data_IF_594163405271
#
_entry.id   IF_594163405271
#
_cell.length_a   1.000
_cell.length_b   1.000
_cell.length_c   1.000
_cell.angle_alpha   90.00
_cell.angle_beta   90.00
_cell.angle_gamma   90.00
#
_symmetry.space_group_name_H-M   'P 1'
#
loop_
_entity.id
_entity.type
_entity.pdbx_description
1 polymer ?
#
# COMPACT_ATOMS: atom_id res chain seq x y z
N UNK A 1 26.30 16.00 -3.84
CA UNK A 1 25.18 17.36 -4.01
C UNK A 1 24.61 16.64 -5.15
N UNK A 2 23.81 17.87 -5.44
CA UNK A 2 22.70 17.54 -6.45
C UNK A 2 23.23 17.87 -8.35
N UNK A 3 24.48 18.04 -8.33
CA UNK A 3 25.63 18.14 -9.79
C UNK A 3 25.10 19.72 -10.28
N UNK A 4 26.01 19.74 -11.11
CA UNK A 4 26.21 20.67 -11.48
C UNK A 4 25.03 21.76 -12.35
N UNK A 5 23.88 20.86 -12.73
CA UNK A 5 22.10 21.40 -12.80
C UNK A 5 21.20 21.86 -11.46
N UNK A 6 22.36 21.41 -10.30
CA UNK A 6 20.89 21.44 -8.96
C UNK A 6 20.37 22.49 -8.95
N UNK A 7 20.92 23.85 -9.25
CA UNK A 7 20.49 25.02 -8.93
C UNK A 7 20.26 26.20 -10.38
N UNK A 8 19.29 25.40 -10.79
CA UNK A 8 18.82 26.03 -12.24
C UNK A 8 17.37 25.52 -12.39
N UNK A 9 16.99 26.88 -13.14
CA UNK A 9 15.49 26.44 -13.11
C UNK A 9 15.31 25.86 -14.10
N UNK A 10 14.22 24.90 -14.49
CA UNK A 10 13.73 23.86 -15.03
C UNK A 10 12.16 24.06 -15.19
N UNK A 11 11.60 23.62 -17.12
CA UNK A 11 10.64 23.38 -17.43
C UNK A 11 9.53 22.37 -16.61
N UNK A 12 9.11 22.39 -16.61
CA UNK A 12 7.55 21.36 -16.15
C UNK A 12 6.39 21.55 -16.13
N UNK A 13 5.65 20.63 -17.15
CA UNK A 13 4.23 20.73 -17.84
C UNK A 13 3.27 20.78 -17.05
N UNK A 14 3.67 20.28 -15.11
CA UNK A 14 2.49 20.53 -14.37
C UNK A 14 2.59 22.33 -13.65
N UNK A 15 3.52 22.74 -13.84
CA UNK A 15 3.72 23.86 -13.42
C UNK A 15 2.98 25.25 -14.14
N UNK A 16 1.37 25.65 -13.79
CA UNK A 16 1.05 26.29 -14.02
C UNK A 16 1.18 28.43 -14.30
N UNK A 17 0.55 28.81 -14.74
CA UNK A 17 0.65 30.50 -14.21
C UNK A 17 -0.86 30.72 -13.90
N UNK A 18 -1.46 29.73 -13.74
CA UNK A 18 -3.60 29.85 -13.63
C UNK A 18 -3.29 30.07 -12.12
N UNK A 19 -2.17 29.38 -11.25
CA UNK A 19 -2.48 28.92 -10.00
C UNK A 19 -0.60 29.10 -9.36
N UNK A 20 -1.46 30.06 -8.26
CA UNK A 20 0.32 30.48 -7.75
C UNK A 20 1.19 31.32 -8.39
N UNK A 21 2.52 31.44 -8.73
CA UNK A 21 3.52 32.35 -9.21
C UNK A 21 4.21 31.47 -10.66
N UNK A 22 3.59 30.72 -10.82
CA UNK A 22 3.94 29.85 -12.22
C UNK A 22 5.95 29.45 -11.84
N UNK A 23 6.21 29.67 -10.59
CA UNK A 23 7.62 29.01 -9.76
C UNK A 23 7.61 28.09 -8.83
N UNK A 24 7.76 26.84 -9.47
CA UNK A 24 7.60 26.06 -8.16
C UNK A 24 9.10 25.32 -7.58
N UNK A 25 9.34 25.24 -6.07
CA UNK A 25 10.55 24.63 -5.52
C UNK A 25 10.96 23.32 -5.99
N UNK A 26 11.40 22.90 -6.38
CA UNK A 26 11.82 21.08 -6.86
C UNK A 26 12.67 20.52 -5.67
N UNK A 27 12.37 19.48 -5.49
CA UNK A 27 12.98 18.54 -3.90
C UNK A 27 12.76 16.82 -3.95
N UNK A 28 13.64 16.57 -5.21
CA UNK A 28 13.68 15.22 -5.94
C UNK A 28 13.45 14.27 -4.75
N UNK A 29 13.90 14.45 -3.61
CA UNK A 29 14.04 13.03 -2.52
C UNK A 29 12.52 13.54 -1.69
N UNK A 30 11.76 14.36 -2.07
CA UNK A 30 10.47 14.57 -1.14
C UNK A 30 9.10 14.76 -1.79
N UNK A 31 9.78 14.97 -3.11
CA UNK A 31 8.49 14.78 -4.18
C UNK A 31 8.56 13.66 -5.59
N UNK A 32 7.53 13.07 -5.69
CA UNK A 32 7.11 12.05 -7.16
C UNK A 32 7.35 13.12 -8.15
N UNK A 33 6.99 13.79 -8.21
CA UNK A 33 6.99 14.87 -9.76
C UNK A 33 8.21 15.31 -9.75
N UNK A 34 9.01 16.22 -8.88
CA UNK A 34 10.10 16.79 -8.56
C UNK A 34 10.99 15.47 -8.43
N UNK A 35 10.95 14.33 -8.29
CA UNK A 35 12.08 13.68 -8.90
C UNK A 35 11.69 13.17 -10.22
N UNK A 36 11.14 13.36 -10.58
CA UNK A 36 11.20 12.89 -12.51
C UNK A 36 11.58 13.79 -13.06
N UNK A 37 11.08 14.95 -12.59
CA UNK A 37 11.42 15.88 -13.67
C UNK A 37 13.00 16.26 -13.26
N UNK A 38 13.44 16.13 -11.86
CA UNK A 38 14.82 16.55 -11.56
C UNK A 38 15.96 15.81 -12.58
N UNK A 39 15.61 13.87 -12.45
CA UNK A 39 16.11 13.38 -13.34
C UNK A 39 16.19 13.21 -14.92
N UNK A 40 15.01 14.02 -15.81
CA UNK A 40 15.20 14.26 -16.66
C UNK A 40 16.16 15.40 -17.00
N UNK A 41 16.35 16.52 -16.08
CA UNK A 41 17.23 17.27 -16.26
C UNK A 41 18.74 16.99 -15.98
N UNK A 42 19.32 15.25 -15.32
CA UNK A 42 20.53 15.24 -14.40
C UNK A 42 20.70 15.63 -13.14
N UNK A 43 19.55 15.99 -12.18
CA UNK A 43 19.60 16.24 -11.12
C UNK A 43 19.41 15.49 -10.30
N UNK A 44 20.35 15.26 -9.78
CA UNK A 44 20.84 14.07 -8.47
C UNK A 44 19.64 14.15 -6.89
N UNK A 45 19.31 13.27 -6.92
CA UNK A 45 18.90 13.22 -5.35
C UNK A 45 19.65 13.24 -4.00
N UNK A 46 19.47 14.17 -3.16
CA UNK A 46 20.27 14.61 -2.31
C UNK A 46 19.09 13.99 -0.79
N UNK A 47 19.32 13.01 -0.09
CA UNK A 47 18.78 12.81 1.13
C UNK A 47 19.60 13.45 2.76
N UNK A 48 19.07 14.54 2.40
CA UNK A 48 19.35 15.51 3.67
C UNK A 48 19.09 15.07 5.45
N UNK A 49 18.06 14.07 5.30
CA UNK A 49 17.43 13.87 6.57
C UNK A 49 18.17 12.49 6.40
N UNK A 50 18.09 11.89 7.80
CA UNK A 50 17.99 10.05 8.39
C UNK A 50 16.66 9.89 8.53
N UNK A 51 16.86 8.40 8.70
CA UNK A 51 14.81 7.76 9.19
C UNK A 51 14.40 8.10 9.89
N UNK A 52 14.58 9.03 10.95
CA UNK A 52 14.29 9.55 11.80
C UNK A 52 13.76 11.65 11.12
N UNK A 53 14.39 11.75 10.14
CA UNK A 53 13.48 12.95 9.39
C UNK A 53 14.64 14.03 10.46
N UNK A 54 15.81 13.64 10.73
CA UNK A 54 16.90 14.50 11.56
C UNK A 54 17.54 15.24 10.19
N UNK A 55 17.96 16.25 10.07
CA UNK A 55 19.00 16.47 9.25
C UNK A 55 20.64 16.17 9.61
N UNK A 56 21.12 15.62 8.66
CA UNK A 56 22.03 15.04 8.63
C UNK A 56 23.23 16.49 8.26
N UNK A 57 24.80 15.64 8.04
CA UNK A 57 25.62 16.84 7.98
C UNK A 57 25.56 17.39 6.64
N UNK A 58 24.47 16.90 5.40
CA UNK A 58 24.28 17.13 4.40
C UNK A 58 23.54 19.13 4.71
N UNK A 59 23.19 18.97 5.48
CA UNK A 59 22.70 20.61 5.90
C UNK A 59 23.28 20.91 7.21
N UNK A 60 24.69 21.28 7.53
CA UNK A 60 25.12 21.62 8.54
C UNK A 60 25.10 22.77 9.62
N UNK A 61 24.42 23.38 8.96
CA UNK A 61 23.67 24.66 9.69
C UNK A 61 22.35 24.12 10.68
N UNK A 62 21.72 22.96 10.47
CA UNK A 62 20.79 22.62 11.31
C UNK A 62 20.85 21.08 11.44
N UNK A 63 22.02 20.75 11.52
CA UNK A 63 22.82 19.17 11.67
C UNK A 63 21.88 18.74 12.80
N UNK A 64 21.03 17.60 13.04
CA UNK A 64 20.42 17.06 14.30
C UNK A 64 19.66 17.36 14.34
N UNK A 65 18.70 18.63 14.19
CA UNK A 65 17.71 18.84 14.23
C UNK A 65 16.44 18.06 13.24
N UNK A 66 15.19 17.80 13.76
CA UNK A 66 14.44 17.04 13.23
C UNK A 66 13.54 18.19 12.25
N UNK A 67 13.33 17.78 11.63
CA UNK A 67 12.88 18.83 10.05
C UNK A 67 11.40 19.76 10.52
N UNK A 68 10.32 19.17 11.30
CA UNK A 68 9.54 19.73 11.81
C UNK A 68 9.69 20.71 12.63
N UNK A 69 10.32 20.47 13.92
CA UNK A 69 10.96 21.01 14.76
C UNK A 69 11.93 22.48 14.02
N UNK A 70 12.96 21.80 13.36
CA UNK A 70 13.67 23.17 12.66
C UNK A 70 12.88 24.49 11.89
N UNK A 71 11.63 24.00 11.20
CA UNK A 71 10.80 25.02 10.58
C UNK A 71 10.72 26.45 11.07
N UNK A 72 10.47 26.63 12.39
CA UNK A 72 10.71 27.33 13.32
C UNK A 72 12.10 28.37 13.22
N UNK A 73 13.02 27.55 13.80
CA UNK A 73 14.20 28.32 13.31
C UNK A 73 14.67 28.61 12.43
N UNK A 74 14.48 28.41 11.04
CA UNK A 74 14.80 28.69 9.73
C UNK A 74 14.05 29.88 9.51
N UNK A 75 12.54 29.57 9.99
CA UNK A 75 12.08 31.16 9.21
C UNK A 75 12.59 32.36 10.17
N UNK A 76 12.73 31.90 11.63
CA UNK A 76 13.54 33.14 12.48
C UNK A 76 14.56 33.55 11.99
N UNK A 77 15.86 32.56 11.82
CA UNK A 77 17.05 32.73 10.93
C UNK A 77 16.82 33.57 9.51
N UNK A 78 16.04 33.41 9.29
CA UNK A 78 15.71 34.36 7.80
C UNK A 78 14.27 35.68 8.06
N UNK A 79 13.99 35.89 8.77
CA UNK A 79 13.46 36.95 9.40
C UNK A 79 13.84 38.02 10.35
N UNK A 80 15.05 37.47 10.64
CA UNK A 80 16.16 38.02 12.21
C UNK A 80 17.78 38.43 11.26
N UNK A 81 17.98 37.77 9.95
CA UNK A 81 19.00 37.70 8.97
C UNK A 81 20.30 37.12 9.93
N UNK A 82 19.97 36.28 11.43
CA UNK A 82 20.61 35.79 11.94
C UNK A 82 21.34 34.35 11.84
N UNK A 83 21.88 33.41 13.16
CA UNK A 83 22.01 32.12 12.82
C UNK A 83 23.04 31.82 11.68
N UNK A 84 22.58 30.74 10.90
CA UNK A 84 23.38 30.66 9.73
C UNK A 84 23.38 31.74 8.41
N UNK A 85 22.65 32.48 8.36
CA UNK A 85 22.25 33.46 7.48
C UNK A 85 22.97 34.80 7.31
N UNK A 86 23.11 35.26 8.88
CA UNK A 86 24.48 36.16 9.25
C UNK A 86 25.69 35.87 8.63
N UNK A 87 26.18 34.65 8.75
CA UNK A 87 27.27 33.49 8.47
C UNK A 87 27.71 33.86 6.99
N UNK A 88 26.38 34.23 5.93
CA UNK A 88 26.92 34.26 4.55
C UNK A 88 27.31 35.62 4.05
N UNK A 89 27.53 36.31 3.18
CA UNK A 89 27.94 37.19 2.73
C UNK A 89 26.63 38.15 2.30
N UNK A 90 26.85 39.38 2.21
CA UNK A 90 25.19 40.03 2.49
C UNK A 90 24.72 40.03 0.76
N UNK A 91 25.26 39.82 0.24
CA UNK A 91 25.17 39.77 -1.87
C UNK A 91 24.26 38.44 -1.49
N UNK A 92 24.66 37.26 -0.59
CA UNK A 92 23.96 35.98 -1.20
C UNK A 92 23.54 35.31 0.18
N UNK A 93 22.70 36.15 0.72
CA UNK A 93 22.04 35.90 1.68
C UNK A 93 20.74 35.85 1.21
N UNK A 94 20.15 34.73 1.75
CA UNK A 94 18.70 34.26 1.39
C UNK A 94 17.65 35.62 2.68
N UNK A 95 16.49 35.53 1.59
CA UNK A 95 16.00 36.61 2.75
C UNK A 95 14.46 35.95 2.52
N UNK A 96 13.91 36.36 3.85
CA UNK A 96 12.21 36.03 3.48
C UNK A 96 11.30 37.15 3.19
N UNK A 97 10.67 37.02 2.12
CA UNK A 97 9.78 37.78 1.10
C UNK A 97 8.61 37.57 2.27
N UNK A 98 7.91 36.55 1.91
CA UNK A 98 6.76 36.65 3.09
C UNK A 98 6.65 35.39 3.78
N UNK A 99 5.64 35.30 4.79
CA UNK A 99 5.03 34.36 6.08
C UNK A 99 3.86 34.37 6.05
N UNK A 100 2.80 33.44 5.45
CA UNK A 100 1.60 32.85 6.39
C UNK A 100 1.40 31.70 6.49
N UNK A 101 0.66 32.10 7.44
CA UNK A 101 -0.49 30.50 7.88
C UNK A 101 -1.54 30.23 6.62
N UNK A 102 -1.40 28.83 6.06
CA UNK A 102 -2.11 28.01 5.25
C UNK A 102 -2.58 26.65 5.64
N UNK A 103 -3.85 26.26 5.41
CA UNK A 103 -4.69 25.40 5.67
C UNK A 103 -5.25 24.42 4.77
N UNK A 104 -4.84 23.46 4.76
CA UNK A 104 -4.26 22.69 3.87
C UNK A 104 -4.62 20.78 4.49
N UNK A 105 -5.15 19.85 3.58
CA UNK A 105 -5.41 18.53 3.65
C UNK A 105 -3.35 18.01 3.78
N UNK A 106 -3.46 17.20 4.75
CA UNK A 106 -1.90 16.99 5.12
C UNK A 106 -2.03 15.42 6.01
N UNK A 107 -1.31 14.69 5.06
CA UNK A 107 -0.91 12.88 5.25
C UNK A 107 -0.30 13.15 6.81
N UNK A 108 -1.25 12.29 7.62
CA UNK A 108 -0.74 12.20 9.05
C UNK A 108 -1.06 10.34 9.34
N UNK A 109 0.12 9.95 9.76
CA UNK A 109 0.33 8.74 10.63
C UNK A 109 -1.47 7.78 11.06
N UNK A 110 -2.08 7.01 10.94
CA UNK A 110 -3.48 6.38 11.14
C UNK A 110 -3.59 6.22 12.70
N UNK A 111 -1.75 5.83 12.70
CA UNK A 111 -1.81 5.41 14.59
C UNK A 111 -1.50 6.08 15.45
N UNK A 112 -0.42 6.76 15.31
CA UNK A 112 0.31 8.07 16.03
C UNK A 112 -0.63 9.29 15.70
N UNK A 113 -1.65 10.11 14.56
CA UNK A 113 -1.86 10.79 14.45
C UNK A 113 -0.51 12.02 13.93
N UNK A 114 0.23 12.10 13.69
CA UNK A 114 1.68 13.09 13.70
C UNK A 114 1.55 13.23 11.95
N UNK A 115 2.45 14.25 11.91
CA UNK A 115 2.23 14.16 10.54
C UNK A 115 3.25 13.60 9.36
N UNK A 116 3.00 13.03 8.05
CA UNK A 116 3.92 12.50 7.54
C UNK A 116 4.95 13.20 7.04
N UNK A 117 6.13 12.60 6.13
CA UNK A 117 7.08 12.94 5.86
C UNK A 117 7.14 12.35 4.90
N UNK A 118 7.09 12.72 2.80
CA UNK A 118 7.66 12.36 2.05
C UNK A 118 9.12 12.56 1.78
N UNK A 119 9.77 10.70 1.71
CA UNK A 119 11.35 10.75 1.28
C UNK A 119 11.23 9.57 0.22
N UNK A 120 11.72 9.66 -0.76
CA UNK A 120 12.48 9.14 -1.50
C UNK A 120 13.03 7.84 -0.38
N UNK A 121 12.83 6.08 -0.88
CA UNK A 121 13.50 5.20 -0.20
C UNK A 121 13.81 4.16 -1.26
N UNK A 122 14.85 3.48 -1.08
CA UNK A 122 14.60 2.24 -2.15
C UNK A 122 13.76 1.49 -1.61
N UNK A 123 13.10 0.51 -2.77
CA UNK A 123 12.08 -0.06 -2.89
C UNK A 123 12.43 -1.02 -3.84
N UNK A 124 11.89 -2.61 -3.53
CA UNK A 124 11.44 -3.66 -4.30
C UNK A 124 10.25 -3.44 -5.36
N UNK A 125 10.68 -3.73 -6.62
CA UNK A 125 8.80 -3.09 -7.31
C UNK A 125 8.47 -4.46 -8.42
N UNK A 126 7.38 -4.71 -8.43
CA UNK A 126 6.86 -5.40 -9.47
C UNK A 126 6.88 -4.58 -10.57
N UNK A 127 7.01 -4.40 -11.48
CA UNK A 127 7.13 -3.98 -13.12
C UNK A 127 5.90 -4.22 -13.48
N UNK A 128 5.01 -3.82 -12.94
CA UNK A 128 3.02 -3.87 -13.63
C UNK A 128 3.29 -3.33 -14.86
N UNK A 129 3.95 -2.19 -15.28
CA UNK A 129 3.71 -1.86 -16.15
C UNK A 129 3.73 -2.44 -17.75
N UNK A 130 4.90 -3.93 -17.57
CA UNK A 130 4.96 -4.30 -18.26
C UNK A 130 3.51 -5.92 -18.56
N UNK A 131 2.78 -5.90 -17.66
CA UNK A 131 1.52 -6.73 -17.61
C UNK A 131 0.22 -5.90 -17.69
N UNK A 132 0.59 -4.98 -18.07
CA UNK A 132 -0.77 -3.95 -18.20
C UNK A 132 -2.10 -4.21 -18.80
N UNK A 133 -1.52 -4.25 -20.08
CA UNK A 133 -2.40 -4.47 -21.27
C UNK A 133 -3.02 -6.11 -21.36
N UNK A 134 -2.11 -6.95 -20.63
CA UNK A 134 -2.73 -8.66 -20.43
C UNK A 134 -3.31 -8.27 -19.08
N UNK A 135 -3.21 -7.61 -17.96
CA UNK A 135 -4.13 -7.37 -16.63
C UNK A 135 -5.69 -7.00 -17.33
N UNK A 136 -5.67 -5.93 -18.29
CA UNK A 136 -6.90 -5.41 -18.69
C UNK A 136 -7.62 -6.11 -20.07
N UNK A 137 -6.67 -7.22 -20.63
CA UNK A 137 -7.33 -8.37 -21.46
C UNK A 137 -8.04 -9.95 -20.47
N UNK A 138 -7.16 -9.44 -19.88
CA UNK A 138 -7.73 -10.97 -18.47
C UNK A 138 -8.80 -10.54 -17.61
N UNK A 139 -8.82 -9.45 -17.51
CA UNK A 139 -10.07 -8.80 -16.57
C UNK A 139 -11.45 -8.78 -17.46
N UNK A 140 -11.28 -9.34 -18.73
CA UNK A 140 -12.93 -9.63 -19.65
C UNK A 140 -13.75 -10.52 -19.24
N UNK A 141 -12.01 -11.66 -18.61
CA UNK A 141 -13.13 -13.64 -18.35
C UNK A 141 -13.14 -13.42 -16.92
N UNK A 142 -13.19 -12.68 -16.35
CA UNK A 142 -14.07 -12.02 -15.21
C UNK A 142 -15.11 -11.77 -15.30
N UNK A 143 -16.22 -12.54 -14.52
CA UNK A 143 -18.00 -11.98 -14.30
C UNK A 143 -17.43 -11.19 -12.94
N UNK A 144 -18.19 -10.10 -13.31
CA UNK A 144 -18.52 -8.76 -11.90
C UNK A 144 -19.84 -8.84 -11.39
N UNK A 145 -20.34 -8.60 -10.65
CA UNK A 145 -21.32 -7.94 -9.88
C UNK A 145 -21.43 -7.14 -9.04
N UNK A 146 -21.91 -5.65 -9.24
CA UNK A 146 -22.32 -5.57 -10.59
C UNK A 146 -21.56 -4.96 -11.86
N UNK A 147 -22.13 -5.34 -13.16
CA UNK A 147 -20.96 -5.48 -13.85
C UNK A 147 -20.34 -4.57 -14.73
N UNK A 148 -20.95 -3.26 -13.94
CA UNK A 148 -20.09 -1.81 -14.35
C UNK A 148 -18.81 -2.25 -13.67
N UNK A 149 -18.46 -2.55 -12.69
CA UNK A 149 -17.11 -2.92 -12.13
C UNK A 149 -16.21 -3.53 -12.88
N UNK A 150 -16.23 -4.00 -13.53
CA UNK A 150 -15.25 -4.56 -14.97
C UNK A 150 -14.91 -3.31 -15.53
N UNK A 151 -15.16 -2.58 -16.71
CA UNK A 151 -14.75 -1.48 -17.55
C UNK A 151 -15.21 -0.59 -16.67
N UNK A 152 -15.96 -0.10 -15.75
CA UNK A 152 -15.91 1.16 -15.02
C UNK A 152 -14.55 0.94 -13.67
N UNK A 153 -14.93 0.95 -12.62
CA UNK A 153 -13.91 1.62 -11.44
C UNK A 153 -12.74 0.49 -11.15
N UNK A 154 -12.49 -0.97 -12.00
CA UNK A 154 -11.77 -1.80 -11.66
C UNK A 154 -10.91 -1.53 -12.84
N UNK A 155 -11.35 -1.89 -14.22
CA UNK A 155 -11.03 -1.42 -15.56
C UNK A 155 -9.99 -0.41 -15.79
N UNK A 156 -10.53 0.93 -15.11
CA UNK A 156 -9.93 2.12 -14.99
C UNK A 156 -8.46 1.91 -14.22
N UNK A 157 -8.61 1.33 -13.26
CA UNK A 157 -7.76 1.11 -12.45
C UNK A 157 -7.01 0.62 -12.72
N UNK A 158 -6.65 -0.39 -13.68
CA UNK A 158 -5.80 -1.36 -14.58
C UNK A 158 -4.99 -0.80 -15.46
N UNK A 159 -5.46 -0.07 -16.55
CA UNK A 159 -5.47 1.00 -17.26
C UNK A 159 -4.55 2.22 -16.89
N UNK A 160 -4.64 2.22 -15.90
CA UNK A 160 -3.78 3.72 -15.43
C UNK A 160 -2.58 2.48 -14.32
N UNK A 161 -2.50 1.40 -14.09
CA UNK A 161 -2.00 0.81 -13.14
C UNK A 161 0.00 1.17 -13.44
N UNK A 162 0.89 1.51 -12.15
CA UNK A 162 1.41 1.70 -12.54
C UNK A 162 2.49 0.51 -11.26
N UNK A 163 4.10 0.96 -11.70
CA UNK A 163 4.58 -0.49 -11.02
C UNK A 163 4.66 -0.24 -9.65
N UNK A 164 4.40 -1.50 -9.12
CA UNK A 164 4.00 -1.63 -7.29
C UNK A 164 5.39 -2.09 -6.54
N UNK A 165 5.75 -0.89 -5.63
CA UNK A 165 6.76 -0.90 -4.75
C UNK A 165 5.95 -2.49 -3.54
N UNK A 166 7.00 -3.61 -3.59
CA UNK A 166 6.11 -4.63 -2.81
C UNK A 166 6.94 -4.47 -1.39
N UNK A 167 8.29 -3.81 -0.94
CA UNK A 167 8.71 -3.55 -0.16
C UNK A 167 8.39 -2.69 0.97
N UNK A 168 8.64 -3.08 2.45
CA UNK A 168 8.32 -2.42 3.53
C UNK A 168 9.23 -2.32 4.65
N UNK A 169 9.43 -1.18 5.09
CA UNK A 169 10.79 -0.94 6.14
C UNK A 169 9.81 -0.82 7.61
N UNK A 170 9.60 -2.25 7.51
CA UNK A 170 9.30 -2.74 9.15
C UNK A 170 9.85 -4.21 9.41
N UNK A 171 9.47 -4.18 11.14
CA UNK A 171 10.31 -5.12 11.42
C UNK A 171 9.63 -6.77 11.21
N UNK A 172 8.36 -6.95 11.48
CA UNK A 172 7.40 -7.78 11.70
C UNK A 172 6.95 -7.60 10.18
N UNK A 173 6.34 -8.87 9.31
CA UNK A 173 6.10 -9.29 7.93
C UNK A 173 6.66 -10.75 7.30
N UNK A 174 6.32 -10.86 6.57
CA UNK A 174 7.10 -11.91 5.25
C UNK A 174 8.19 -11.32 4.86
N UNK A 175 9.88 -11.55 5.13
CA UNK A 175 10.77 -10.84 4.53
C UNK A 175 11.49 -11.82 3.47
N UNK A 176 11.48 -10.63 2.59
CA UNK A 176 11.74 -10.66 1.07
C UNK A 176 13.18 -11.66 1.19
N UNK A 177 12.83 -12.60 0.30
CA UNK A 177 14.52 -13.39 0.21
C UNK A 177 15.74 -13.15 -0.64
N UNK A 178 16.10 -11.95 -0.20
CA UNK A 178 17.49 -11.05 -0.99
C UNK A 178 18.46 -10.96 -0.23
N UNK A 179 19.71 -11.59 -0.51
CA UNK A 179 20.96 -11.12 0.28
C UNK A 179 21.48 -10.25 -1.03
N UNK A 180 21.92 -9.35 -0.38
CA UNK A 180 22.93 -8.35 -0.95
C UNK A 180 24.47 -8.07 -0.59
N UNK A 181 25.53 -7.22 -1.14
CA UNK A 181 26.57 -7.75 -0.53
C UNK A 181 26.72 -6.59 0.23
N UNK A 182 27.59 -6.07 1.21
CA UNK A 182 27.57 -5.08 2.02
C UNK A 182 28.95 -4.13 1.55
N UNK A 183 29.47 -4.40 0.68
CA UNK A 183 30.41 -3.66 0.16
C UNK A 183 29.86 -3.51 -1.29
N UNK A 184 29.89 -1.76 -1.53
CA UNK A 184 29.57 -1.22 -2.99
C UNK A 184 30.76 -1.94 -4.15
N UNK A 185 31.81 -2.06 -3.86
CA UNK A 185 33.49 -2.53 -4.55
C UNK A 185 32.97 -3.53 -5.16
N UNK A 186 32.75 -4.78 -4.71
CA UNK A 186 31.85 -6.12 -4.96
C UNK A 186 30.36 -6.32 -4.73
N UNK A 187 29.82 -5.60 -5.74
CA UNK A 187 27.92 -5.48 -5.72
C UNK A 187 27.87 -7.25 -6.33
N UNK A 188 26.82 -7.25 -5.22
CA UNK A 188 26.40 -8.98 -5.99
C UNK A 188 25.00 -9.21 -5.03
N UNK A 189 23.83 -9.70 -5.36
CA UNK A 189 22.45 -10.00 -5.19
C UNK A 189 22.20 -11.57 -5.82
N UNK A 190 21.90 -12.22 -4.72
CA UNK A 190 21.42 -13.55 -4.83
C UNK A 190 19.83 -13.14 -4.35
N UNK A 191 18.84 -14.31 -5.00
CA UNK A 191 17.75 -14.15 -4.37
C UNK A 191 17.57 -15.79 -4.46
N UNK A 192 16.50 -15.93 -3.87
CA UNK A 192 16.30 -17.55 -3.37
C UNK A 192 14.86 -17.50 -3.73
N UNK A 193 14.27 -18.11 -4.36
CA UNK A 193 12.87 -19.07 -5.25
C UNK A 193 12.69 -19.85 -4.32
N UNK A 194 13.65 -20.72 -3.44
CA UNK A 194 12.91 -22.16 -2.72
C UNK A 194 13.83 -22.36 -1.63
N UNK A 195 12.85 -23.07 -0.74
CA UNK A 195 13.86 -22.99 1.21
C UNK A 195 14.91 -24.29 0.53
N UNK A 196 15.02 -25.07 -0.66
CA UNK A 196 15.71 -26.23 -0.72
C UNK A 196 17.25 -25.26 -1.37
N UNK A 197 17.44 -23.94 -2.22
CA UNK A 197 18.08 -22.74 -2.40
C UNK A 197 18.37 -22.54 -1.63
N UNK A 198 17.72 -22.13 -0.66
CA UNK A 198 18.03 -21.40 0.98
C UNK A 198 19.15 -21.78 1.62
N UNK A 199 18.63 -22.96 2.15
CA UNK A 199 19.86 -24.07 2.44
C UNK A 199 20.97 -24.57 2.52
N UNK A 200 20.58 -25.26 0.74
CA UNK A 200 21.83 -25.42 0.41
C UNK A 200 22.64 -23.97 0.36
N UNK A 201 22.46 -22.93 -0.05
CA UNK A 201 23.71 -22.42 -0.34
C UNK A 201 24.12 -21.48 0.65
N UNK A 202 23.53 -21.76 2.09
CA UNK A 202 24.34 -21.10 3.85
C UNK A 202 24.39 -22.81 4.24
N UNK A 203 23.84 -24.03 3.85
CA UNK A 203 24.62 -25.09 4.87
C UNK A 203 23.73 -25.17 5.63
N UNK A 204 22.78 -24.86 5.90
CA UNK A 204 22.31 -25.32 7.18
C UNK A 204 20.33 -25.35 7.04
N UNK A 205 19.94 -25.94 8.06
CA UNK A 205 18.50 -26.02 8.26
C UNK A 205 17.33 -24.74 8.65
N UNK A 206 16.44 -24.03 7.69
CA UNK A 206 16.32 -23.00 8.22
C UNK A 206 14.35 -23.06 8.94
N UNK A 207 14.45 -23.00 10.73
CA UNK A 207 13.40 -23.75 10.74
C UNK A 207 12.55 -22.41 11.13
N UNK A 208 12.41 -21.30 11.15
CA UNK A 208 12.25 -20.34 11.84
C UNK A 208 12.46 -19.06 10.11
N UNK A 209 11.44 -18.69 9.71
CA UNK A 209 11.95 -17.40 8.25
C UNK A 209 11.67 -15.86 8.75
N UNK A 210 10.94 -16.28 10.06
CA UNK A 210 10.74 -14.58 10.27
C UNK A 210 12.02 -13.99 10.91
N UNK A 211 11.54 -13.05 10.82
CA UNK A 211 12.95 -11.59 11.61
C UNK A 211 12.75 -11.93 12.90
N UNK A 212 13.75 -12.03 13.94
CA UNK A 212 15.58 -11.33 13.32
C UNK A 212 15.92 -12.71 13.13
N UNK A 213 15.25 -13.90 12.68
CA UNK A 213 16.20 -14.92 12.98
C UNK A 213 16.77 -15.11 11.33
N UNK A 214 16.20 -15.24 10.58
CA UNK A 214 16.51 -15.11 8.90
C UNK A 214 17.54 -14.19 8.56
N UNK A 215 17.59 -12.78 9.26
CA UNK A 215 18.67 -11.95 9.03
C UNK A 215 19.85 -12.49 9.55
N UNK A 216 19.94 -13.18 10.36
CA UNK A 216 21.05 -14.22 10.95
C UNK A 216 21.80 -14.49 10.05
N UNK A 217 21.21 -15.22 8.68
CA UNK A 217 22.04 -16.28 7.70
C UNK A 217 23.06 -14.97 6.88
N UNK A 218 24.19 -15.25 7.30
CA UNK A 218 25.22 -14.85 6.29
C UNK A 218 26.19 -15.46 5.78
N UNK A 219 26.59 -15.16 4.74
CA UNK A 219 28.12 -16.15 3.84
C UNK A 219 28.89 -14.95 3.00
N UNK A 220 30.12 -15.32 3.36
CA UNK A 220 31.34 -14.51 2.65
C UNK A 220 30.85 -13.96 0.68
N UNK A 221 31.11 -13.08 0.76
CA UNK A 221 30.47 -12.81 -0.81
C UNK A 221 31.61 -13.30 -1.79
N UNK A 222 31.09 -14.42 -3.03
CA UNK A 222 31.63 -15.48 -3.61
C UNK A 222 32.09 -14.53 -4.76
N UNK A 223 32.20 -13.08 -5.26
CA UNK A 223 32.71 -12.32 -6.15
C UNK A 223 33.65 -11.17 -5.32
N UNK A 224 34.14 -11.29 -4.36
CA UNK A 224 35.34 -10.92 -3.85
C UNK A 224 36.20 -11.40 -3.05
N UNK A 225 37.34 -11.31 -3.74
CA UNK A 225 38.95 -11.77 -4.11
C UNK A 225 39.20 -11.47 -2.70
N UNK A 226 39.05 -10.47 -2.15
CA UNK A 226 39.79 -10.04 -0.34
C UNK A 226 39.12 -10.86 0.46
N UNK A 227 37.84 -11.54 0.58
CA UNK A 227 36.76 -12.52 1.33
C UNK A 227 36.29 -11.54 2.55
N UNK A 228 36.21 -10.19 2.41
CA UNK A 228 35.74 -9.10 3.63
C UNK A 228 34.55 -8.86 3.59
N UNK A 229 34.28 -8.54 2.45
CA UNK A 229 32.21 -8.45 2.08
C UNK A 229 31.38 -9.69 2.08
N UNK A 230 30.45 -9.37 2.77
CA UNK A 230 29.43 -10.53 3.21
C UNK A 230 28.12 -10.42 2.82
N UNK A 231 28.03 -11.20 2.53
CA UNK A 231 25.78 -11.38 2.17
C UNK A 231 24.88 -11.13 2.81
N UNK A 232 24.37 -10.30 2.99
CA UNK A 232 23.51 -10.01 4.20
C UNK A 232 21.76 -9.88 3.32
N UNK A 233 20.84 -10.16 3.59
CA UNK A 233 19.50 -10.08 3.82
C UNK A 233 19.10 -9.04 3.31
N UNK A 234 18.26 -8.23 2.66
CA UNK A 234 17.48 -6.83 2.75
C UNK A 234 16.90 -6.61 3.98
N UNK A 235 16.87 -5.78 4.84
CA UNK A 235 16.19 -5.68 5.90
C UNK A 235 14.27 -5.48 5.88
N UNK A 236 14.07 -5.27 4.59
CA UNK A 236 12.24 -4.93 3.86
C UNK A 236 11.82 -6.80 4.29
N UNK A 237 10.84 -6.26 4.34
CA UNK A 237 9.82 -7.28 4.03
C UNK A 237 8.28 -7.36 3.12
N UNK A 238 7.84 -8.21 2.82
CA UNK A 238 6.58 -7.93 2.01
C UNK A 238 5.80 -6.79 1.84
N UNK A 239 5.16 -6.12 1.52
CA UNK A 239 3.67 -6.02 0.94
C UNK A 239 2.64 -7.05 1.72
N UNK A 240 2.14 -6.44 2.60
CA UNK A 240 0.57 -7.50 3.24
C UNK A 240 0.02 -7.57 2.18
N UNK A 241 -0.19 -6.75 1.22
CA UNK A 241 -0.88 -6.76 -0.01
C UNK A 241 -0.68 -8.11 -0.75
N UNK A 242 1.03 -7.88 -0.83
CA UNK A 242 1.52 -9.39 -1.69
C UNK A 242 1.43 -10.53 -1.11
N UNK A 243 1.45 -10.51 0.09
CA UNK A 243 1.09 -11.71 0.79
C UNK A 243 -0.86 -12.09 0.79
N UNK A 244 -1.28 -11.67 0.63
CA UNK A 244 -2.82 -11.76 0.65
C UNK A 244 -2.90 -12.19 -1.08
N UNK A 245 -2.46 -11.10 -1.68
CA UNK A 245 -2.31 -11.86 -3.36
C UNK A 245 -1.67 -12.92 -3.80
N UNK A 246 -0.84 -13.30 -3.00
CA UNK A 246 -0.66 -14.48 -3.51
C UNK A 246 -0.92 -15.95 -2.83
N UNK A 247 -1.92 -15.85 -1.94
CA UNK A 247 -2.85 -16.83 -1.25
C UNK A 247 -3.58 -17.94 -2.16
N UNK A 248 -3.34 -17.34 -3.44
CA UNK A 248 -4.19 -19.05 -3.88
C UNK A 248 -3.14 -20.13 -3.80
N UNK A 249 -1.89 -19.56 -4.47
CA UNK A 249 -0.98 -20.19 -4.47
C UNK A 249 -0.12 -20.87 -3.27
N UNK A 250 0.06 -19.74 -2.56
CA UNK A 250 0.63 -20.13 -1.11
C UNK A 250 0.93 -20.72 -0.14
N UNK A 251 -1.08 -20.75 0.33
CA UNK A 251 -1.58 -21.40 1.10
C UNK A 251 -1.57 -23.39 0.63
N UNK A 252 -0.76 -23.91 -0.28
CA UNK A 252 -0.84 -24.95 -0.60
C UNK A 252 0.77 -24.96 -1.11
N UNK A 253 1.69 -24.66 -1.19
CA UNK A 253 2.99 -24.25 -1.11
C UNK A 253 3.06 -24.47 -2.48
N UNK A 254 2.81 -24.62 -3.42
CA UNK A 254 2.30 -24.11 -4.94
C UNK A 254 3.49 -23.37 -5.61
N UNK A 255 4.50 -23.92 -6.40
CA UNK A 255 4.42 -25.02 -6.81
C UNK A 255 5.08 -26.48 -6.57
N UNK A 256 5.50 -26.31 -5.20
CA UNK A 256 6.65 -27.12 -4.76
C UNK A 256 5.51 -28.17 -3.36
N UNK A 257 4.59 -28.31 -3.29
CA UNK A 257 3.62 -29.42 -3.13
C UNK A 257 2.55 -28.82 -3.60
N UNK A 258 1.47 -29.94 -3.81
CA UNK A 258 0.51 -29.97 -4.23
C UNK A 258 -0.20 -29.14 -5.69
N UNK A 259 0.59 -29.75 -6.06
CA UNK A 259 0.20 -29.33 -7.42
C UNK A 259 -0.87 -29.39 -8.20
N UNK A 260 -1.57 -31.01 -8.25
CA UNK A 260 -2.55 -31.20 -8.52
C UNK A 260 -3.86 -30.36 -8.53
N UNK A 261 -3.89 -30.50 -7.05
CA UNK A 261 -5.03 -29.85 -6.48
C UNK A 261 -4.94 -28.27 -6.89
N UNK A 262 -3.43 -27.53 -6.79
CA UNK A 262 -4.13 -26.18 -7.07
C UNK A 262 -4.14 -26.21 -8.64
N UNK A 263 -3.55 -26.95 -9.88
CA UNK A 263 -4.10 -27.00 -11.04
C UNK A 263 -5.98 -27.14 -11.26
N UNK A 264 -6.35 -28.11 -10.24
CA UNK A 264 -7.90 -28.57 -10.19
C UNK A 264 -8.71 -27.25 -9.55
N UNK A 265 -8.10 -26.60 -8.73
CA UNK A 265 -8.78 -25.66 -8.33
C UNK A 265 -8.16 -23.99 -8.58
N UNK A 266 -7.66 -23.64 -9.59
CA UNK A 266 -7.32 -22.38 -9.65
C UNK A 266 -7.42 -22.16 -11.58
N UNK A 267 -8.14 -21.12 -11.83
CA UNK A 267 -8.58 -20.17 -11.00
C UNK A 267 -9.89 -20.21 -9.96
N UNK A 268 -10.13 -19.37 -8.63
CA UNK A 268 -10.77 -19.75 -8.09
C UNK A 268 -12.42 -19.47 -8.23
N UNK A 269 -13.74 -20.12 -8.13
CA UNK A 269 -15.12 -19.96 -8.70
C UNK A 269 -15.61 -18.68 -8.38
N UNK A 270 -15.12 -17.70 -7.11
CA UNK A 270 -16.02 -17.33 -6.12
C UNK A 270 -15.38 -16.11 -5.48
N UNK A 271 -15.38 -15.04 -5.09
CA UNK A 271 -14.75 -14.21 -4.23
C UNK A 271 -16.41 -13.09 -3.96
N UNK A 272 -16.46 -12.45 -2.89
CA UNK A 272 -16.83 -11.24 -2.34
C UNK A 272 -16.18 -10.50 -1.71
N UNK A 273 -15.81 -9.41 -2.26
CA UNK A 273 -15.34 -7.84 -1.03
C UNK A 273 -16.18 -6.72 -1.55
N UNK A 274 -16.10 -5.81 -0.40
CA UNK A 274 -16.66 -4.34 -0.88
C UNK A 274 -15.41 -3.85 -1.95
N UNK A 275 -16.71 -2.46 -2.41
CA UNK A 275 -15.78 -1.95 -3.64
C UNK A 275 -14.64 -1.50 -3.63
N UNK A 276 -14.20 -1.28 -1.95
CA UNK A 276 -12.56 -0.61 -1.98
C UNK A 276 -11.97 -1.78 -2.20
N UNK A 277 -12.22 -2.95 -2.65
CA UNK A 277 -10.96 -4.27 -2.71
C UNK A 277 -10.53 -3.96 -4.41
N UNK A 278 -11.40 -3.20 -5.24
CA UNK A 278 -10.71 -3.17 -6.21
C UNK A 278 -9.31 -2.17 -6.48
N UNK A 279 -8.90 -1.66 -5.40
CA UNK A 279 -7.62 -1.10 -5.43
C UNK A 279 -6.91 -1.81 -4.36
N UNK A 280 -7.22 -3.09 -3.89
CA UNK A 280 -6.44 -3.77 -2.56
C UNK A 280 -6.86 -5.19 -3.36
N UNK A 281 -7.41 -5.82 -2.48
CA UNK A 281 -7.30 -7.27 -2.84
C UNK A 281 -7.22 -7.89 -4.17
N UNK A 282 -8.49 -7.34 -4.53
CA UNK A 282 -8.62 -7.61 -6.21
C UNK A 282 -7.82 -7.56 -7.13
N UNK A 283 -7.09 -6.38 -6.75
CA UNK A 283 -6.12 -5.75 -7.85
C UNK A 283 -4.75 -6.97 -7.25
N UNK A 284 -4.43 -6.69 -6.31
CA UNK A 284 -3.13 -7.81 -6.12
C UNK A 284 -3.06 -8.98 -6.14
N UNK A 285 -4.43 -9.86 -6.01
CA UNK A 285 -4.75 -10.88 -6.85
C UNK A 285 -4.60 -11.11 -8.30
N UNK A 286 -4.90 -10.27 -8.44
CA UNK A 286 -5.42 -9.73 -10.45
C UNK A 286 -3.89 -10.00 -10.71
N UNK A 287 -2.63 -8.83 -10.21
CA UNK A 287 -1.38 -8.69 -10.76
C UNK A 287 -0.62 -9.71 -10.40
N UNK A 288 -0.62 -10.65 -9.46
CA UNK A 288 0.19 -11.80 -9.38
C UNK A 288 -0.40 -12.72 -10.31
N UNK A 289 -1.55 -13.28 -10.38
CA UNK A 289 -2.18 -13.88 -11.12
C UNK A 289 -1.66 -14.01 -13.24
N UNK A 290 -1.64 -12.65 -13.40
CA UNK A 290 -1.25 -12.37 -14.44
C UNK A 290 0.45 -12.40 -14.74
N UNK A 291 1.09 -12.08 -13.65
CA UNK A 291 2.41 -12.38 -14.16
C UNK A 291 2.66 -13.94 -13.88
N UNK A 292 2.13 -14.44 -12.90
CA UNK A 292 2.75 -15.50 -12.50
C UNK A 292 2.12 -17.00 -13.42
N UNK A 293 1.04 -16.42 -13.89
CA UNK A 293 0.09 -17.39 -14.56
C UNK A 293 -0.75 -17.74 -15.92
N UNK A 294 -0.53 -16.39 -16.42
CA UNK A 294 -1.25 -15.53 -17.06
C UNK A 294 -2.84 -15.84 -17.35
N UNK A 295 -3.89 -15.74 -16.52
CA UNK A 295 -4.96 -15.97 -16.33
C UNK A 295 -5.16 -15.15 -14.79
N UNK A 296 -6.98 -15.07 -15.00
CA UNK A 296 -7.34 -14.75 -14.14
C UNK A 296 -7.14 -15.18 -12.59
N UNK A 297 -7.10 -14.62 -11.76
CA UNK A 297 -6.93 -15.25 -10.10
C UNK A 297 -8.10 -15.36 -9.57
N UNK A 298 -9.62 -15.48 -10.26
CA UNK A 298 -10.73 -15.87 -9.59
C UNK A 298 -11.50 -15.54 -11.20
N UNK A 299 -12.77 -16.75 -11.38
CA UNK A 299 -13.64 -16.79 -12.40
C UNK A 299 -15.00 -15.38 -12.24
N UNK A 300 -15.27 -15.58 -11.12
CA UNK A 300 -16.42 -14.48 -10.31
C UNK A 300 -16.06 -13.76 -9.34
N UNK A 301 -16.64 -12.22 -9.12
CA UNK A 301 -16.71 -11.70 -8.03
C UNK A 301 -17.82 -10.54 -8.10
N UNK A 302 -18.31 -10.75 -6.79
CA UNK A 302 -19.11 -9.96 -5.72
C UNK A 302 -18.31 -8.61 -5.54
N UNK A 303 -18.50 -7.76 -6.21
CA UNK A 303 -18.11 -6.54 -5.44
C UNK A 303 -18.85 -5.42 -4.86
N UNK A 304 -19.56 -5.77 -3.40
CA UNK A 304 -20.62 -5.08 -2.89
C UNK A 304 -20.57 -3.59 -2.43
N UNK A 305 -21.18 -3.07 -2.08
CA UNK A 305 -21.34 -1.26 -1.66
C UNK A 305 -20.77 -1.60 -0.10
N UNK A 306 -20.41 0.03 0.18
CA UNK A 306 -20.06 -0.05 1.69
C UNK A 306 -20.98 0.08 2.56
N UNK A 307 -20.64 -0.65 3.50
CA UNK A 307 -21.33 -0.63 4.37
C UNK A 307 -21.72 0.50 5.95
N UNK A 308 -22.20 1.03 6.22
CA UNK A 308 -22.40 2.51 6.71
C UNK A 308 -22.99 2.12 8.24
N UNK A 309 -22.37 3.01 9.66
CA UNK A 309 -23.04 2.81 10.70
C UNK A 309 -24.15 3.57 10.68
N UNK A 310 -24.91 3.67 11.74
CA UNK A 310 -26.18 4.73 12.13
C UNK A 310 -25.58 5.98 11.92
N UNK A 311 -24.89 6.43 12.05
CA UNK A 311 -24.27 8.13 11.72
C UNK A 311 -23.97 8.24 10.25
N UNK A 312 -23.85 7.50 9.32
CA UNK A 312 -24.04 6.98 7.78
C UNK A 312 -22.46 7.18 7.53
N UNK A 313 -21.51 6.85 8.77
CA UNK A 313 -20.02 6.96 8.42
C UNK A 313 -19.33 5.48 7.87
N UNK A 314 -18.53 5.16 7.51
CA UNK A 314 -17.98 4.04 6.87
C UNK A 314 -17.46 3.54 8.87
N UNK A 315 -18.07 2.03 8.74
CA UNK A 315 -18.23 1.45 10.05
C UNK A 315 -16.67 1.29 10.60
N UNK A 316 -16.27 1.38 11.43
CA UNK A 316 -14.58 1.74 12.11
C UNK A 316 -14.46 0.93 13.51
N UNK A 317 -13.67 0.00 13.77
CA UNK A 317 -13.74 -0.49 15.35
C UNK A 317 -13.28 1.03 16.17
N UNK A 318 -12.19 1.74 15.96
CA UNK A 318 -12.40 3.01 16.62
C UNK A 318 -13.29 3.99 16.63
N UNK A 319 -14.39 4.32 15.79
CA UNK A 319 -15.37 4.39 16.01
C UNK A 319 -16.50 4.05 16.73
N UNK A 320 -16.06 2.61 16.62
CA UNK A 320 -17.60 1.77 17.56
C UNK A 320 -19.49 2.12 16.83
N UNK A 321 -19.21 2.79 15.52
CA UNK A 321 -20.45 2.87 15.21
C UNK A 321 -21.30 1.98 14.51
N UNK A 322 -21.34 0.58 14.58
CA UNK A 322 -22.17 -0.33 14.42
C UNK A 322 -22.15 -1.20 15.31
N UNK A 323 -23.55 -1.70 15.62
CA UNK A 323 -24.04 -2.97 16.57
C UNK A 323 -23.13 -4.11 16.66
N UNK A 324 -22.41 -4.73 17.64
CA UNK A 324 -22.18 -5.95 17.99
C UNK A 324 -23.22 -7.10 17.70
N UNK A 325 -22.01 -8.03 16.44
CA UNK A 325 -22.94 -8.88 15.78
C UNK A 325 -23.33 -10.43 16.85
N UNK A 326 -22.93 -10.33 17.72
CA UNK A 326 -23.39 -11.48 18.41
C UNK A 326 -24.29 -11.01 19.27
N UNK A 327 -24.82 -10.03 20.01
CA UNK A 327 -25.62 -8.84 20.65
C UNK A 327 -27.18 -9.13 19.25
N UNK A 328 -26.53 -8.83 18.05
CA UNK A 328 -27.28 -8.88 17.08
C UNK A 328 -28.25 -10.46 16.74
N UNK A 329 -27.35 -11.04 17.18
CA UNK A 329 -27.79 -12.51 16.52
C UNK A 329 -28.71 -13.51 17.69
N UNK A 330 -28.05 -12.73 18.99
CA UNK A 330 -29.06 -13.09 19.58
C UNK A 330 -30.09 -12.63 19.77
N UNK A 331 -30.07 -11.27 19.82
CA UNK A 331 -31.73 -11.01 19.88
C UNK A 331 -32.06 -10.98 18.68
N UNK A 332 -31.77 -10.90 17.16
CA UNK A 332 -33.00 -11.05 16.33
C UNK A 332 -32.91 -12.42 15.86
N UNK A 333 -31.70 -12.77 16.02
CA UNK A 333 -31.41 -14.18 14.28
C UNK A 333 -30.78 -13.91 13.41
N UNK A 334 -29.90 -15.13 13.55
CA UNK A 334 -28.95 -14.32 12.08
C UNK A 334 -29.28 -14.84 10.47
N UNK A 335 -30.48 -15.36 10.90
CA UNK A 335 -31.47 -15.29 8.91
C UNK A 335 -32.23 -14.10 8.92
N UNK A 336 -32.61 -13.22 10.38
CA UNK A 336 -32.84 -11.40 10.24
C UNK A 336 -31.53 -10.96 9.43
N UNK A 337 -29.96 -10.81 10.21
CA UNK A 337 -29.41 -10.68 9.49
C UNK A 337 -29.03 -10.53 7.93
N UNK A 338 -28.97 -11.97 7.70
CA UNK A 338 -28.76 -12.15 6.36
C UNK A 338 -29.93 -11.67 5.47
N UNK A 339 -31.06 -11.95 5.55
CA UNK A 339 -32.02 -11.52 4.79
C UNK A 339 -32.36 -10.17 4.91
N UNK A 340 -32.10 -9.15 6.09
CA UNK A 340 -31.35 -7.89 5.55
C UNK A 340 -30.22 -7.23 4.99
N UNK A 341 -29.22 -7.82 4.84
CA UNK A 341 -28.31 -8.11 4.31
C UNK A 341 -28.69 -8.21 2.82
N UNK A 342 -29.28 -9.33 2.50
CA UNK A 342 -29.64 -9.71 0.78
C UNK A 342 -30.30 -9.38 -0.05
N UNK A 343 -31.61 -8.46 0.88
CA UNK A 343 -32.70 -7.47 0.22
C UNK A 343 -31.82 -6.42 0.17
N UNK A 344 -30.71 -6.04 0.43
CA UNK A 344 -30.27 -4.47 0.23
C UNK A 344 -29.68 -3.71 -1.00
N UNK A 345 -29.80 -2.50 -1.32
CA UNK A 345 -28.81 -2.30 -2.41
C UNK A 345 -27.38 -2.92 -2.23
N UNK A 346 -26.76 -2.92 -1.14
CA UNK A 346 -25.16 -3.37 -0.91
C UNK A 346 -24.72 -4.12 -1.99
N UNK A 347 -25.55 -5.82 -1.98
CA UNK A 347 -25.35 -6.73 -2.82
C UNK A 347 -25.52 -6.18 -4.42
N UNK A 348 -25.58 -5.10 -5.17
CA UNK A 348 -26.05 -4.71 -5.91
C UNK A 348 -25.04 -3.61 -6.53
N UNK A 349 -24.15 -3.00 -5.27
CA UNK A 349 -22.80 -2.00 -4.93
C UNK A 349 -23.41 -0.64 -4.67
N UNK A 350 -24.63 -0.23 -4.23
CA UNK A 350 -25.25 0.72 -3.17
C UNK A 350 -24.48 0.19 -2.05
N UNK A 351 -24.76 1.50 -1.26
CA UNK A 351 -24.45 1.67 0.09
C UNK A 351 -25.61 1.02 1.09
N UNK A 352 -25.53 0.85 2.19
CA UNK A 352 -25.94 0.34 2.79
C UNK A 352 -25.59 1.02 4.69
N UNK A 353 -26.64 1.67 5.21
CA UNK A 353 -26.76 2.24 6.57
C UNK A 353 -27.57 0.87 7.44
N UNK A 354 -26.86 0.64 8.09
CA UNK A 354 -27.12 -0.32 9.17
C UNK A 354 -27.70 -0.44 10.00
N UNK A 355 -28.98 -0.11 10.34
CA UNK A 355 -29.98 0.07 11.36
C UNK A 355 -30.72 -0.93 12.40
N UNK A 356 -30.38 -1.10 13.53
CA UNK A 356 -30.73 -2.15 14.75
C UNK A 356 -32.29 -2.17 14.21
N UNK A 357 -33.21 -0.92 13.84
CA UNK A 357 -34.90 -1.09 13.47
C UNK A 357 -34.60 -1.97 12.59
N UNK A 358 -34.31 -1.56 11.70
CA UNK A 358 -34.56 -2.34 10.02
C UNK A 358 -34.09 -3.61 10.10
N UNK A 359 -32.97 -4.36 11.31
CA UNK A 359 -32.44 -6.01 11.14
C UNK A 359 -34.19 -6.53 12.13
N UNK A 360 -34.68 -5.60 12.70
CA UNK A 360 -35.62 -6.17 13.77
C UNK A 360 -37.29 -5.86 12.79
N UNK A 361 -37.08 -5.21 12.01
CA UNK A 361 -38.62 -4.91 11.02
C UNK A 361 -38.72 -6.08 9.93
N UNK A 362 -37.13 -6.59 9.46
CA UNK A 362 -37.53 -8.05 8.82
C UNK A 362 -37.65 -9.40 9.40
N UNK A 363 -37.84 -9.21 10.85
CA UNK A 363 -38.15 -10.23 11.31
C UNK A 363 -39.76 -9.94 11.50
N UNK A 364 -40.69 -8.43 12.00
CA UNK A 364 -41.53 -8.51 11.89
C UNK A 364 -42.18 -8.79 10.66
N UNK A 365 -41.83 -8.16 9.54
CA UNK A 365 -42.24 -8.26 7.75
C UNK A 365 -42.07 -9.20 6.88
N UNK A 366 -41.33 -10.04 7.67
CA UNK A 366 -40.91 -10.86 6.59
C UNK A 366 -40.99 -12.33 7.23
N UNK A 367 -40.35 -12.96 8.42
CA UNK A 367 -39.63 -14.20 9.34
C UNK A 367 -41.12 -14.24 10.10
N UNK A 368 -41.73 -13.59 10.32
CA UNK A 368 -43.33 -13.83 11.51
C UNK A 368 -44.24 -14.25 10.22
N UNK A 369 -44.47 -13.60 8.98
CA UNK A 369 -45.25 -13.93 8.32
C UNK A 369 -45.52 -15.56 7.85
N UNK A 370 -44.06 -15.71 7.47
CA UNK A 370 -44.07 -17.08 6.54
C UNK A 370 -44.05 -18.28 7.57
N UNK A 371 -43.38 -17.89 9.00
CA UNK A 371 -43.57 -18.79 10.32
C UNK A 371 -45.42 -19.24 10.26
N UNK A 372 -46.10 -17.66 10.38
CA UNK A 372 -47.46 -17.80 10.76
C UNK A 372 -48.34 -18.21 9.75
N UNK A 373 -47.86 -18.44 8.81
CA UNK A 373 -48.37 -19.01 7.53
C UNK A 373 -48.03 -20.36 7.27
N UNK A 374 -47.14 -20.80 7.88
CA UNK A 374 -46.65 -22.41 7.55
C UNK A 374 -47.34 -23.06 8.72
N UNK A 375 -47.65 -22.35 10.31
CA UNK A 375 -48.41 -22.70 11.12
C UNK A 375 -49.78 -23.07 11.01
N UNK A 376 -50.72 -21.57 10.14
CA UNK A 376 -51.53 -21.69 9.90
C UNK A 376 -51.88 -22.61 9.36
N UNK A 377 -51.28 -22.54 8.31
CA UNK A 377 -51.41 -24.44 7.05
C UNK A 377 -51.16 -25.42 7.78
N UNK A 378 -50.41 -25.71 8.95
CA UNK A 378 -50.44 -27.12 9.53
C UNK A 378 -51.15 -27.30 10.39
N UNK A 379 -52.30 -26.20 11.00
CA UNK A 379 -53.61 -26.26 12.02
C UNK A 379 -54.96 -26.67 10.85
N UNK A 380 -55.19 -26.57 9.94
CA UNK A 380 -55.87 -26.62 9.01
C UNK A 380 -56.28 -27.16 7.58
N UNK A 381 -55.19 -27.84 7.43
CA UNK A 381 -54.26 -29.06 6.23
C UNK A 381 -54.91 -30.03 6.45
#
# INVERSE_FOLDING_TARGET
>A
APGPNGWSIIAADYVTTTDGTGLVHQAPAFGEDDMWTCMEYGIGVVLPVDEGGVFTSEVPDYEGMQIFDANRYVVADLREQGGPIARRAPEIRAVLVREKSYVHSYPHCWRCRKPLMYKAVSSWFVRVTQIRDRMVELNQEITWTPAHTKDGIFGKWLEGARDWSISRNRFWGAPIPVWVSDDPAYPRTDVYGSIAELEADFGVKVTDFHRPFIDQLTRPNPDDPTGKSTMRRISDVFDCWFESGSMPFAQVHYPFENQEWFENHYPGDFIVEYIGQTRGWFYTLHVLATALFDRPAFRSCVSHGIVLGDDGLKMSKSLRNYPDVAEVFNKYGSDAMRWFLMSSPVVRGGNLIVKEESIRDTVRQVLLPIWNTYYFFTLYA
#
